data_IF_628299554429
#
_entry.id   IF_628299554429
#
_cell.length_a   1.000
_cell.length_b   1.000
_cell.length_c   1.000
_cell.angle_alpha   90.00
_cell.angle_beta   90.00
_cell.angle_gamma   90.00
#
_symmetry.space_group_name_H-M   'P 1'
#
loop_
_entity.id
_entity.type
_entity.pdbx_description
1 polymer ?
#
# COMPACT_ATOMS: atom_id res chain seq x y z
N UNK A 1 -17.11 14.12 14.53
CA UNK A 1 -17.96 12.89 14.23
C UNK A 1 -18.58 12.20 14.81
N UNK A 2 -19.41 11.81 14.27
CA UNK A 2 -20.54 10.94 15.35
C UNK A 2 -20.22 9.55 15.34
N UNK A 3 -20.11 8.50 16.19
CA UNK A 3 -19.48 7.40 15.78
C UNK A 3 -18.11 6.92 16.47
N UNK A 4 -17.01 7.75 16.36
CA UNK A 4 -16.12 7.88 16.82
C UNK A 4 -15.95 7.24 18.63
N UNK A 5 -15.13 6.73 19.01
CA UNK A 5 -15.42 5.72 20.13
C UNK A 5 -14.29 6.20 21.00
N UNK A 6 -12.80 6.06 20.25
CA UNK A 6 -11.53 6.34 20.52
C UNK A 6 -10.73 6.87 19.66
N UNK A 7 -9.27 8.06 19.73
CA UNK A 7 -8.83 8.66 18.63
C UNK A 7 -7.47 8.55 19.32
N UNK A 8 -6.72 7.78 18.68
CA UNK A 8 -5.45 7.75 19.03
C UNK A 8 -4.09 8.42 18.07
N UNK A 9 -3.37 9.20 18.47
CA UNK A 9 -2.39 9.98 17.37
C UNK A 9 -0.94 9.30 17.89
N UNK A 10 -0.36 8.73 17.07
CA UNK A 10 0.85 8.40 17.00
C UNK A 10 1.70 9.15 15.93
N UNK A 11 2.25 10.12 16.71
CA UNK A 11 3.14 10.88 15.81
C UNK A 11 4.33 10.65 15.41
N UNK A 12 5.13 9.49 15.97
CA UNK A 12 6.21 9.05 15.38
C UNK A 12 5.96 8.33 14.08
N UNK A 13 5.04 7.80 14.37
CA UNK A 13 4.46 7.20 12.37
C UNK A 13 3.37 8.34 11.83
N UNK A 14 3.43 9.20 12.51
CA UNK A 14 2.40 10.10 11.68
C UNK A 14 0.67 9.04 11.39
N UNK A 15 0.76 8.45 12.28
CA UNK A 15 -0.46 7.63 12.09
C UNK A 15 -1.62 7.79 13.29
N UNK A 16 -3.06 7.83 12.59
CA UNK A 16 -4.30 8.15 13.75
C UNK A 16 -5.13 6.81 13.13
N UNK A 17 -5.32 6.43 14.33
CA UNK A 17 -6.45 5.02 14.79
C UNK A 17 -7.27 5.56 14.99
N UNK A 18 -8.69 5.55 14.34
CA UNK A 18 -10.11 5.75 14.81
C UNK A 18 -10.69 4.28 14.85
N UNK A 19 -11.30 4.53 16.55
CA UNK A 19 -12.08 3.09 16.50
C UNK A 19 -14.02 3.80 17.04
N UNK A 20 -14.58 2.87 16.58
CA UNK A 20 -15.86 3.31 16.66
C UNK A 20 -16.85 2.68 15.34
N UNK A 21 -17.79 2.68 15.49
CA UNK A 21 -18.67 2.94 13.90
C UNK A 21 -18.90 3.69 13.67
N UNK A 22 -17.75 4.07 12.45
CA UNK A 22 -17.82 5.37 11.52
C UNK A 22 -17.05 4.62 10.03
N UNK A 23 -17.59 5.45 9.19
CA UNK A 23 -17.59 5.57 7.78
C UNK A 23 -15.97 5.86 7.84
N UNK A 24 -15.26 4.72 6.85
CA UNK A 24 -13.68 5.23 6.67
C UNK A 24 -13.35 6.18 5.59
N UNK A 25 -14.23 6.48 4.93
CA UNK A 25 -14.36 7.79 3.84
C UNK A 25 -14.53 9.02 4.21
N UNK A 26 -15.58 8.91 5.39
CA UNK A 26 -15.80 10.17 6.33
C UNK A 26 -14.55 10.47 7.19
N UNK A 27 -13.69 9.81 7.71
CA UNK A 27 -12.67 9.58 8.29
C UNK A 27 -11.28 10.30 7.54
N UNK A 28 -10.94 9.84 6.66
CA UNK A 28 -10.09 10.29 5.56
C UNK A 28 -10.29 11.67 5.15
N UNK A 29 -11.44 11.74 4.71
CA UNK A 29 -11.60 13.26 4.20
C UNK A 29 -11.98 14.33 5.45
N UNK A 30 -12.16 13.94 6.79
CA UNK A 30 -11.83 15.15 8.07
C UNK A 30 -10.37 15.50 8.63
N UNK A 31 -9.97 13.81 7.86
CA UNK A 31 -8.51 14.50 7.79
C UNK A 31 -7.41 15.31 6.96
N UNK A 32 -7.97 15.26 6.20
CA UNK A 32 -7.75 15.92 4.90
C UNK A 32 -8.68 17.03 4.81
N UNK A 33 -9.20 17.50 5.58
CA UNK A 33 -9.96 19.10 5.65
C UNK A 33 -9.13 19.41 6.98
N UNK A 34 -8.72 18.82 7.77
CA UNK A 34 -7.57 19.35 8.86
C UNK A 34 -5.84 19.90 7.93
N UNK A 35 -6.22 20.15 7.04
CA UNK A 35 -4.18 20.82 6.30
C UNK A 35 -3.83 19.68 5.69
N UNK A 36 -4.36 18.19 6.15
CA UNK A 36 -3.14 17.26 5.43
C UNK A 36 -3.65 16.21 4.26
N UNK A 37 -3.72 16.95 3.34
CA UNK A 37 -3.95 16.42 2.02
C UNK A 37 -3.60 15.28 1.38
N UNK A 38 -2.31 15.01 2.09
CA UNK A 38 -1.94 13.25 1.50
C UNK A 38 -2.11 12.31 2.96
N UNK A 39 -3.17 12.75 3.56
CA UNK A 39 -3.62 11.32 4.31
C UNK A 39 -4.45 10.29 3.70
N UNK A 40 -3.90 9.19 3.62
CA UNK A 40 -4.27 7.93 3.07
C UNK A 40 -4.83 7.02 4.41
N UNK A 41 -5.30 5.88 3.41
CA UNK A 41 -5.67 4.61 4.26
C UNK A 41 -4.47 3.99 4.80
N UNK A 42 -4.53 3.78 6.05
CA UNK A 42 -3.14 2.32 6.48
C UNK A 42 -3.80 1.27 6.91
N UNK A 43 -3.79 -0.31 6.81
CA UNK A 43 -2.41 -0.32 6.09
C UNK A 43 -2.78 -0.31 4.49
N UNK A 44 -3.77 0.06 3.94
CA UNK A 44 -4.49 -0.16 2.70
C UNK A 44 -4.04 0.05 1.41
N UNK A 45 -3.58 -0.03 0.01
CA UNK A 45 -3.58 1.37 -0.62
C UNK A 45 -4.09 0.67 -2.12
N UNK A 46 -3.91 1.85 -2.98
CA UNK A 46 -5.05 1.61 -4.50
C UNK A 46 -4.57 0.35 -4.66
N UNK A 47 -5.31 -0.44 -5.75
CA UNK A 47 -5.02 -1.81 -6.89
C UNK A 47 -3.90 -1.28 -7.61
N UNK A 48 -4.02 -0.19 -7.93
CA UNK A 48 -3.36 0.29 -8.98
C UNK A 48 -2.08 0.68 -8.92
N UNK A 49 -1.31 0.81 -7.49
CA UNK A 49 -0.16 0.98 -7.35
C UNK A 49 0.54 -0.11 -7.20
N UNK A 50 0.04 -1.19 -7.11
CA UNK A 50 0.42 -2.51 -6.36
C UNK A 50 0.54 -3.66 -7.51
N UNK A 51 2.19 -3.87 -7.60
CA UNK A 51 2.49 -4.82 -8.68
C UNK A 51 1.82 -6.09 -8.90
N UNK A 52 1.37 -6.75 -7.91
CA UNK A 52 0.98 -8.30 -7.51
C UNK A 52 -0.19 -7.87 -6.78
N UNK A 53 -1.45 -7.57 -7.22
CA UNK A 53 -2.25 -7.18 -6.18
C UNK A 53 -3.27 -8.85 -6.02
N UNK A 54 -2.98 -10.15 -6.62
CA UNK A 54 -3.79 -11.09 -6.09
C UNK A 54 -2.74 -12.06 -5.50
N UNK A 55 -1.36 -11.27 -5.34
CA UNK A 55 -0.53 -12.23 -4.42
C UNK A 55 -1.34 -12.46 -2.63
N UNK A 56 -0.64 -13.78 -2.27
CA UNK A 56 -1.49 -14.36 -1.31
C UNK A 56 -0.91 -13.19 0.20
N UNK A 57 -2.36 -13.03 0.82
CA UNK A 57 -1.93 -11.81 2.03
C UNK A 57 -2.21 -10.56 1.43
N UNK A 58 -3.03 -10.11 0.41
CA UNK A 58 -2.93 -9.08 -0.24
C UNK A 58 -3.94 -8.74 -0.29
N UNK A 59 -5.07 -9.83 -0.59
CA UNK A 59 -6.40 -9.12 -0.20
C UNK A 59 -7.15 -9.49 1.38
N UNK A 60 -7.62 -8.59 0.99
CA UNK A 60 -8.30 -8.66 2.44
C UNK A 60 -9.53 -8.10 2.36
N UNK A 61 -10.72 -8.92 3.21
CA UNK A 61 -12.29 -8.96 3.15
C UNK A 61 -12.85 -7.72 3.58
N UNK A 62 -11.60 -6.78 4.83
CA UNK A 62 -11.80 -5.36 5.66
C UNK A 62 -11.77 -4.26 4.37
N UNK A 63 -11.05 -4.45 3.76
CA UNK A 63 -10.54 -3.69 2.78
C UNK A 63 -11.59 -2.88 1.57
N UNK A 64 -11.60 -1.30 2.10
CA UNK A 64 -12.94 -0.71 0.81
C UNK A 64 -12.62 -1.41 -0.43
N UNK A 65 -13.50 -1.02 -1.15
CA UNK A 65 -13.65 -1.59 -2.88
C UNK A 65 -12.25 -0.78 -3.85
N UNK A 66 -11.72 -1.54 -4.28
CA UNK A 66 -10.22 -0.65 -5.23
C UNK A 66 -9.01 -0.55 -4.19
N UNK A 67 -9.33 -1.32 -3.22
CA UNK A 67 -8.21 -1.04 -2.33
C UNK A 67 -7.71 -2.27 -1.72
N UNK A 68 -6.16 -2.56 -1.60
CA UNK A 68 -5.52 -3.89 -0.90
C UNK A 68 -4.77 -3.58 0.25
N UNK A 69 -4.53 -4.89 0.85
CA UNK A 69 -3.15 -4.62 2.06
C UNK A 69 -2.19 -4.05 1.58
N UNK A 70 -1.36 -3.44 2.09
CA UNK A 70 0.14 -3.02 1.61
C UNK A 70 0.80 -4.82 2.45
N UNK A 71 1.18 -5.73 1.47
CA UNK A 71 2.13 -6.59 2.11
C UNK A 71 3.33 -6.56 1.51
N UNK A 72 4.25 -7.09 1.79
CA UNK A 72 5.68 -7.17 0.98
C UNK A 72 5.73 -7.77 -0.21
N UNK A 73 4.35 -9.03 -0.35
CA UNK A 73 4.52 -10.21 -1.22
C UNK A 73 3.84 -9.53 -2.33
N UNK A 74 3.05 -8.16 -2.44
CA UNK A 74 2.82 -7.84 -3.28
C UNK A 74 3.17 -6.21 -4.22
N UNK A 75 3.95 -5.61 -3.16
CA UNK A 75 5.11 -5.21 -3.52
C UNK A 75 5.98 -5.71 -4.67
N UNK A 76 6.70 -4.92 -5.38
CA UNK A 76 7.80 -5.25 -6.49
C UNK A 76 9.12 -4.80 -5.67
N UNK A 77 9.65 -6.41 -5.36
CA UNK A 77 11.10 -6.36 -4.40
C UNK A 77 12.22 -5.85 -5.36
N UNK A 78 12.58 -4.72 -5.24
CA UNK A 78 13.87 -4.34 -5.90
C UNK A 78 14.41 -5.62 -5.82
N UNK A 79 15.37 -6.34 -7.28
CA UNK A 79 16.40 -7.39 -7.35
C UNK A 79 15.55 -8.58 -7.13
N UNK A 80 13.85 -9.07 -7.06
CA UNK A 80 13.08 -10.02 -7.09
C UNK A 80 13.73 -10.75 -8.46
N UNK A 81 13.33 -12.14 -8.06
CA UNK A 81 13.46 -13.16 -9.40
C UNK A 81 13.37 -13.00 -10.88
N UNK A 82 12.06 -11.94 -10.98
CA UNK A 82 11.74 -11.18 -12.15
C UNK A 82 12.67 -10.32 -12.64
N UNK A 83 12.87 -9.18 -11.99
CA UNK A 83 14.24 -8.07 -12.18
C UNK A 83 15.26 -9.03 -12.78
N UNK A 84 15.90 -10.15 -11.70
CA UNK A 84 17.00 -10.62 -12.38
C UNK A 84 16.62 -11.23 -13.33
N UNK A 85 15.59 -11.99 -13.91
CA UNK A 85 15.71 -12.78 -15.46
C UNK A 85 15.67 -11.37 -16.11
N UNK A 86 14.92 -10.27 -16.51
CA UNK A 86 14.77 -9.05 -16.70
C UNK A 86 16.40 -8.73 -17.29
N UNK A 87 16.98 -8.26 -16.40
CA UNK A 87 18.61 -7.92 -16.46
C UNK A 87 19.52 -9.02 -17.10
N UNK A 88 19.15 -10.42 -17.32
CA UNK A 88 19.51 -11.33 -17.93
C UNK A 88 19.38 -11.11 -19.67
N UNK A 89 18.47 -10.07 -19.92
CA UNK A 89 18.27 -10.12 -21.54
C UNK A 89 18.39 -8.57 -21.80
N UNK A 90 18.71 -8.16 -21.06
CA UNK A 90 18.97 -6.33 -21.33
C UNK A 90 20.50 -6.05 -21.36
N UNK A 91 20.35 -4.95 -23.13
CA UNK A 91 21.47 -4.96 -24.45
C UNK A 91 22.58 -4.67 -23.59
N UNK A 92 21.70 -2.98 -22.09
CA UNK A 92 22.66 -2.00 -21.64
C UNK A 92 23.40 -2.89 -20.17
N UNK A 93 22.85 -4.30 -20.17
CA UNK A 93 23.98 -4.66 -19.00
C UNK A 93 25.24 -5.56 -20.09
N UNK A 94 26.47 -4.83 -19.73
CA UNK A 94 27.30 -5.87 -19.91
C UNK A 94 27.92 -7.45 -19.55
N UNK A 95 27.20 -7.48 -18.51
CA UNK A 95 27.09 -8.99 -18.16
C UNK A 95 25.81 -9.52 -18.31
N UNK A 96 25.18 -9.37 -19.18
CA UNK A 96 24.00 -9.88 -19.51
C UNK A 96 24.38 -11.32 -20.60
N UNK A 97 25.06 -10.69 -21.65
CA UNK A 97 25.14 -11.70 -22.77
C UNK A 97 26.46 -12.64 -22.44
N UNK A 98 25.72 -13.40 -21.80
CA UNK A 98 26.92 -14.98 -21.18
C UNK A 98 25.77 -16.27 -21.59
N UNK A 99 24.67 -16.23 -22.25
CA UNK A 99 24.11 -16.94 -22.87
C UNK A 99 24.32 -17.45 -24.09
N UNK A 100 25.86 -18.41 -24.17
CA UNK A 100 25.97 -19.48 -25.55
C UNK A 100 25.02 -20.70 -25.42
#
# INVERSE_FOLDING_TARGET
MKGAKSVEVNRKLNKVTVSGYVDPKKVLKRVQSTGKKKAELWPYVPYTMVAYPYAAGAYDKRAPPGFVRKSEQAQAQPGGTDDKLMSMFSDENPNACTVM
#
